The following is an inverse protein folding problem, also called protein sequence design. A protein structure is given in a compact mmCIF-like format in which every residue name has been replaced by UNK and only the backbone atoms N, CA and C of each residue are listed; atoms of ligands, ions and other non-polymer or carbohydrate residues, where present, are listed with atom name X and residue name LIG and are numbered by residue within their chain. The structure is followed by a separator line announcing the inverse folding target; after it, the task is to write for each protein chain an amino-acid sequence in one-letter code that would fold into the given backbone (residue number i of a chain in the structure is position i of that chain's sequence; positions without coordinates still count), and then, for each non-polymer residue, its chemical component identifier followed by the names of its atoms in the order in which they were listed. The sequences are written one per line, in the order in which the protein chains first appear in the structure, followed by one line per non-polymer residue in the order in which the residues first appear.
data_IF_083061172481
#
_entry.id   IF_083061172481
#
_cell.length_a   1.000
_cell.length_b   1.000
_cell.length_c   1.000
_cell.angle_alpha   90.00
_cell.angle_beta   90.00
_cell.angle_gamma   90.00
#
_symmetry.space_group_name_H-M   'P 1'
#
loop_
_entity.id
_entity.type
_entity.pdbx_description
1 polymer ?
#
# COMPACT_ATOMS: atom_id res chain seq x y z
N UNK A 1 28.54 47.89 -32.21
CA UNK A 1 30.09 46.97 -31.71
C UNK A 1 29.57 45.82 -31.35
N UNK A 2 30.21 44.90 -31.33
CA UNK A 2 30.63 43.62 -32.83
C UNK A 2 30.09 42.02 -32.84
N UNK A 3 30.35 41.03 -33.51
CA UNK A 3 29.54 41.21 -34.94
C UNK A 3 29.49 39.44 -35.31
N UNK A 4 28.39 39.59 -35.84
CA UNK A 4 27.96 38.25 -36.80
C UNK A 4 29.45 38.00 -37.16
N UNK A 5 29.36 36.10 -37.46
CA UNK A 5 29.96 35.99 -38.25
C UNK A 5 29.24 34.43 -38.37
N UNK A 6 29.15 33.49 -39.97
CA UNK A 6 28.51 32.28 -40.38
C UNK A 6 30.14 31.96 -40.48
N UNK A 7 29.48 30.53 -40.27
CA UNK A 7 30.47 28.92 -40.92
C UNK A 7 29.54 27.92 -41.52
N UNK A 8 29.43 27.84 -43.34
CA UNK A 8 29.17 26.46 -43.52
C UNK A 8 29.59 25.74 -43.32
N UNK A 9 28.99 24.07 -43.15
CA UNK A 9 29.91 22.63 -43.80
C UNK A 9 28.65 21.96 -44.29
N UNK A 10 29.10 21.70 -45.95
CA UNK A 10 28.16 20.97 -46.24
C UNK A 10 28.70 19.43 -46.86
N UNK A 11 28.22 18.44 -47.30
CA UNK A 11 28.59 17.25 -47.34
C UNK A 11 28.51 16.18 -46.77
N UNK A 12 27.96 14.91 -46.94
CA UNK A 12 27.45 14.03 -47.82
C UNK A 12 26.75 12.75 -47.44
N UNK A 13 26.22 11.89 -48.12
CA UNK A 13 25.56 10.85 -47.56
C UNK A 13 26.85 9.59 -47.58
N UNK A 14 26.14 8.09 -47.43
CA UNK A 14 25.18 7.22 -47.86
C UNK A 14 24.72 6.13 -47.19
N UNK A 15 23.80 5.36 -47.57
CA UNK A 15 22.88 4.10 -47.63
C UNK A 15 23.96 3.25 -47.02
N UNK A 16 23.40 1.79 -45.85
CA UNK A 16 23.27 0.58 -46.32
C UNK A 16 22.68 0.12 -45.55
N UNK A 17 22.50 -1.12 -45.70
CA UNK A 17 21.16 -2.04 -45.75
C UNK A 17 21.59 -3.13 -44.10
N UNK A 18 21.08 -3.96 -43.52
CA UNK A 18 21.29 -5.53 -43.43
C UNK A 18 20.15 -5.89 -42.37
N UNK A 19 19.62 -7.08 -42.70
CA UNK A 19 18.49 -7.17 -42.54
C UNK A 19 18.24 -8.14 -40.46
N UNK A 20 17.25 -8.47 -40.22
CA UNK A 20 17.06 -9.38 -38.78
C UNK A 20 17.14 -10.91 -39.11
N UNK A 21 18.11 -12.26 -38.57
CA UNK A 21 18.08 -13.27 -38.81
C UNK A 21 16.57 -14.12 -38.06
N UNK A 22 15.76 -14.58 -38.97
CA UNK A 22 15.01 -15.22 -38.88
C UNK A 22 15.07 -16.84 -38.10
N UNK A 23 15.37 -17.42 -37.23
CA UNK A 23 15.09 -19.35 -37.42
C UNK A 23 14.15 -19.80 -36.61
N UNK A 24 13.72 -20.92 -37.46
CA UNK A 24 12.49 -21.55 -37.12
C UNK A 24 12.44 -22.62 -36.24
N UNK A 25 11.91 -23.87 -36.06
CA UNK A 25 11.42 -25.26 -35.99
C UNK A 25 10.96 -25.05 -34.28
N UNK A 26 10.04 -26.40 -33.96
CA UNK A 26 9.14 -26.72 -34.52
C UNK A 26 8.50 -27.68 -33.30
N UNK A 27 6.82 -27.55 -33.57
CA UNK A 27 6.29 -28.61 -32.96
C UNK A 27 5.87 -29.89 -33.55
N UNK A 28 5.92 -31.45 -32.91
CA UNK A 28 4.30 -32.08 -33.39
C UNK A 28 3.91 -32.75 -31.68
N UNK A 29 3.07 -32.31 -31.47
CA UNK A 29 1.54 -33.02 -31.06
C UNK A 29 1.83 -35.19 -31.32
N UNK A 30 0.68 -35.15 -30.34
CA UNK A 30 -0.19 -36.03 -30.48
C UNK A 30 0.51 -37.58 -29.78
N UNK A 31 -0.37 -38.30 -28.72
CA UNK A 31 -0.05 -39.67 -28.14
C UNK A 31 -1.28 -39.73 -27.40
N UNK A 32 -2.88 -40.70 -27.62
CA UNK A 32 -3.43 -41.04 -26.69
C UNK A 32 -3.45 -42.88 -26.53
N UNK A 33 -3.53 -43.23 -25.24
CA UNK A 33 -3.32 -44.73 -25.36
C UNK A 33 -3.88 -45.19 -23.92
N UNK A 34 -4.56 -46.14 -24.04
CA UNK A 34 -5.65 -46.63 -22.54
C UNK A 34 -4.52 -47.98 -22.66
N UNK A 35 -5.10 -48.70 -21.24
CA UNK A 35 -4.67 -49.72 -20.58
C UNK A 35 -5.02 -51.25 -21.17
N UNK A 36 -4.79 -52.10 -20.55
CA UNK A 36 -4.63 -53.08 -19.28
C UNK A 36 -3.53 -54.28 -19.87
N UNK A 37 -2.89 -55.03 -18.81
CA UNK A 37 -3.03 -56.73 -18.83
C UNK A 37 -1.76 -57.23 -18.19
N UNK A 38 -2.02 -57.57 -16.62
CA UNK A 38 -1.80 -58.99 -16.59
C UNK A 38 -2.01 -59.39 -15.40
N UNK A 39 -3.35 -60.40 -15.13
CA UNK A 39 -3.43 -61.43 -14.04
C UNK A 39 -1.72 -62.31 -13.44
N UNK A 40 -2.16 -62.47 -12.54
CA UNK A 40 -1.38 -63.94 -11.78
C UNK A 40 -2.07 -63.70 -10.46
N UNK A 41 -2.31 -64.93 -10.10
CA UNK A 41 -3.35 -65.20 -8.84
C UNK A 41 -2.39 -65.78 -7.97
N UNK A 42 -2.96 -65.90 -6.78
CA UNK A 42 -2.15 -66.36 -5.37
C UNK A 42 -2.27 -66.55 -3.94
N UNK A 43 -3.78 -67.16 -3.29
CA UNK A 43 -3.44 -67.55 -2.06
C UNK A 43 -3.63 -66.62 -0.65
N UNK A 44 -4.75 -66.03 -0.22
CA UNK A 44 -5.39 -66.63 0.80
C UNK A 44 -3.75 -65.71 2.22
N UNK A 45 -4.86 -64.68 3.14
CA UNK A 45 -4.49 -64.64 4.62
C UNK A 45 -5.27 -63.38 4.81
N UNK A 46 -6.53 -63.66 4.98
CA UNK A 46 -7.93 -62.63 5.92
C UNK A 46 -6.54 -61.43 6.89
N UNK A 47 -5.78 -60.90 7.00
CA UNK A 47 -5.39 -59.83 7.69
C UNK A 47 -6.11 -58.62 8.58
N UNK A 48 -6.98 -59.26 9.43
CA UNK A 48 -7.80 -58.86 9.88
C UNK A 48 -7.47 -57.10 10.19
N UNK A 49 -8.40 -56.44 9.60
CA UNK A 49 -8.98 -54.66 9.90
C UNK A 49 -8.54 -54.40 11.24
N UNK A 50 -7.41 -54.14 11.52
CA UNK A 50 -7.18 -53.17 12.50
C UNK A 50 -7.77 -51.51 12.47
N UNK A 51 -8.85 -51.85 12.46
CA UNK A 51 -10.08 -50.54 12.36
C UNK A 51 -8.69 -49.26 13.03
N UNK A 52 -8.11 -48.58 11.73
CA UNK A 52 -7.55 -47.32 12.72
C UNK A 52 -8.79 -46.54 13.62
N UNK A 53 -8.72 -46.43 14.63
CA UNK A 53 -9.83 -45.62 15.51
C UNK A 53 -9.89 -43.51 14.41
N UNK A 54 -10.06 -44.12 13.81
CA UNK A 54 -10.44 -42.32 13.48
C UNK A 54 -10.98 -41.52 14.54
N UNK A 55 -10.43 -40.69 15.27
CA UNK A 55 -10.73 -40.48 16.25
C UNK A 55 -12.50 -39.29 15.81
N UNK A 56 -13.23 -39.94 16.07
CA UNK A 56 -14.50 -39.59 15.72
C UNK A 56 -15.00 -38.14 16.73
N UNK A 57 -14.13 -37.86 17.42
CA UNK A 57 -13.77 -36.67 18.13
C UNK A 57 -14.13 -35.40 17.57
N UNK A 58 -15.33 -34.89 17.32
CA UNK A 58 -15.31 -33.66 17.11
C UNK A 58 -13.98 -32.65 16.72
N UNK A 59 -13.73 -32.20 16.32
CA UNK A 59 -12.02 -31.25 16.94
C UNK A 59 -12.99 -30.18 17.76
N UNK A 60 -12.90 -30.20 18.85
CA UNK A 60 -13.49 -28.99 19.77
C UNK A 60 -12.68 -27.46 18.76
N UNK A 61 -13.72 -26.47 18.83
CA UNK A 61 -13.48 -25.34 17.77
C UNK A 61 -12.20 -25.09 18.47
N UNK A 62 -11.16 -24.59 17.91
CA UNK A 62 -9.75 -23.99 18.23
C UNK A 62 -10.21 -22.72 18.17
N UNK A 63 -10.69 -21.97 19.51
CA UNK A 63 -11.38 -20.18 20.17
C UNK A 63 -10.09 -19.77 19.69
N UNK A 64 -9.50 -19.08 18.66
CA UNK A 64 -7.86 -18.34 19.03
C UNK A 64 -8.84 -17.45 19.57
N UNK A 65 -7.50 -17.09 20.83
CA UNK A 65 -7.64 -15.67 21.98
C UNK A 65 -7.87 -14.60 20.80
N UNK A 66 -9.16 -13.40 20.94
CA UNK A 66 -9.03 -11.94 20.12
C UNK A 66 -7.91 -11.73 20.87
N UNK A 67 -7.61 -11.00 19.70
CA UNK A 67 -6.03 -9.67 19.46
C UNK A 67 -5.96 -9.22 20.80
N UNK A 68 -4.80 -9.44 21.21
CA UNK A 68 -4.55 -9.33 23.01
C UNK A 68 -3.99 -8.54 22.77
N UNK A 69 -3.42 -7.47 22.16
CA UNK A 69 -2.56 -6.59 22.16
C UNK A 69 -3.01 -5.46 21.72
N UNK A 70 -2.69 -3.96 22.46
CA UNK A 70 -3.49 -2.21 21.63
C UNK A 70 -3.19 -2.20 20.39
N UNK A 71 -1.64 -2.82 19.93
CA UNK A 71 -1.68 -2.54 18.54
C UNK A 71 -2.15 -3.26 17.74
N UNK A 72 -2.73 -4.81 17.84
CA UNK A 72 -3.36 -5.84 17.25
C UNK A 72 -4.79 -4.71 16.61
N UNK A 73 -5.22 -4.64 17.88
CA UNK A 73 -6.56 -4.32 17.72
C UNK A 73 -7.13 -2.93 17.24
N UNK A 74 -5.54 -1.81 17.04
CA UNK A 74 -5.31 -0.74 16.34
C UNK A 74 -5.55 -1.20 15.22
N UNK A 75 -5.11 -2.23 14.40
CA UNK A 75 -4.36 -2.90 13.42
C UNK A 75 -6.21 -3.30 12.57
N UNK A 76 -6.77 -3.68 13.39
CA UNK A 76 -7.95 -4.63 13.39
C UNK A 76 -9.32 -3.51 13.12
N UNK A 77 -8.92 -2.77 13.32
CA UNK A 77 -9.62 -1.04 13.34
C UNK A 77 -9.47 -0.38 12.22
N UNK A 78 -8.37 -0.33 11.95
CA UNK A 78 -7.77 0.20 11.23
C UNK A 78 -8.13 0.30 9.45
N UNK A 79 -8.10 -1.57 9.48
CA UNK A 79 -7.89 -2.33 8.13
C UNK A 79 -9.97 -2.14 7.82
N UNK A 80 -10.25 -1.78 9.21
CA UNK A 80 -11.81 -2.03 8.77
C UNK A 80 -12.38 -0.98 8.45
N UNK A 81 -11.60 0.01 8.89
CA UNK A 81 -11.99 1.59 8.17
C UNK A 81 -11.70 2.20 6.49
N UNK A 82 -10.34 1.03 6.36
CA UNK A 82 -9.94 0.95 4.76
C UNK A 82 -10.95 0.31 3.92
N UNK A 83 -11.29 -0.58 4.47
CA UNK A 83 -12.58 -1.61 3.61
C UNK A 83 -13.67 0.00 2.90
N UNK A 84 -13.73 0.94 3.30
CA UNK A 84 -14.89 2.11 3.24
C UNK A 84 -14.12 2.82 2.60
N UNK A 85 -12.87 3.36 2.66
CA UNK A 85 -11.88 4.90 3.26
C UNK A 85 -10.65 4.04 1.58
N UNK A 86 -11.16 4.60 0.65
CA UNK A 86 -10.09 4.67 -0.96
C UNK A 86 -9.33 5.36 -1.27
N UNK A 87 -8.28 6.17 -1.62
CA UNK A 87 -7.38 7.55 -1.83
C UNK A 87 -7.62 7.26 -3.54
N UNK A 88 -8.27 7.70 -4.54
CA UNK A 88 -8.23 7.77 -5.89
C UNK A 88 -7.42 8.85 -6.26
N UNK A 89 -6.59 9.04 -7.66
CA UNK A 89 -5.52 10.51 -7.94
C UNK A 89 -6.74 11.58 -7.86
N UNK A 90 -7.83 11.79 -8.12
CA UNK A 90 -8.50 13.02 -8.08
C UNK A 90 -8.91 12.93 -6.19
N UNK A 91 -9.06 12.27 -5.60
CA UNK A 91 -9.18 12.22 -4.29
C UNK A 91 -8.28 11.25 -3.44
N UNK A 92 -7.48 11.52 -3.06
CA UNK A 92 -6.37 10.55 -2.04
C UNK A 92 -6.68 10.97 -0.85
N UNK A 93 -6.56 9.86 -0.28
CA UNK A 93 -6.88 9.65 1.12
C UNK A 93 -5.55 9.97 2.71
N UNK A 94 -6.00 10.98 2.87
CA UNK A 94 -4.82 11.50 3.90
C UNK A 94 -5.09 10.37 4.89
N UNK A 95 -3.99 10.07 5.42
CA UNK A 95 -3.79 8.80 6.77
C UNK A 95 -3.47 9.92 7.87
N UNK A 96 -4.00 9.26 8.77
CA UNK A 96 -3.26 10.14 10.12
C UNK A 96 -2.13 8.70 10.99
N UNK A 97 -1.60 9.18 11.39
CA UNK A 97 -0.74 8.38 12.31
C UNK A 97 -0.52 9.02 13.53
N UNK A 98 -0.59 7.96 15.20
CA UNK A 98 -0.52 8.82 16.12
C UNK A 98 0.19 7.95 17.03
N UNK A 99 1.69 8.70 17.30
CA UNK A 99 2.79 7.61 18.40
C UNK A 99 2.02 7.92 19.59
N UNK A 100 3.39 7.75 20.72
CA UNK A 100 2.98 8.64 22.07
C UNK A 100 3.47 10.05 22.29
N UNK A 101 4.51 10.07 20.91
CA UNK A 101 5.56 11.12 20.88
C UNK A 101 5.14 12.15 20.27
N UNK A 102 4.74 11.66 18.80
CA UNK A 102 4.84 12.19 17.69
C UNK A 102 3.55 12.02 16.80
N UNK A 103 3.18 12.73 15.53
CA UNK A 103 2.28 12.63 14.98
C UNK A 103 2.80 12.66 13.68
N UNK A 104 2.02 12.31 12.64
CA UNK A 104 2.81 11.67 11.38
C UNK A 104 1.08 11.77 10.21
N UNK A 105 1.17 12.43 9.15
CA UNK A 105 0.47 12.40 8.44
C UNK A 105 0.81 12.43 6.73
N UNK A 106 -0.07 12.06 5.81
CA UNK A 106 0.60 11.67 4.79
C UNK A 106 -0.76 11.53 3.52
N UNK A 107 -0.41 11.85 2.32
CA UNK A 107 -1.25 12.42 1.51
C UNK A 107 -1.24 11.00 0.35
N UNK A 108 -1.70 10.08 0.32
CA UNK A 108 -1.45 8.24 -0.35
C UNK A 108 -2.66 8.52 -2.01
N UNK A 109 -1.96 8.17 -2.96
CA UNK A 109 -2.65 7.72 -3.94
C UNK A 109 -2.44 6.16 -3.96
N UNK A 110 -3.89 5.36 -4.32
CA UNK A 110 -3.85 4.11 -2.98
C UNK A 110 -3.84 3.44 -4.77
N UNK A 111 -3.91 4.40 -6.13
CA UNK A 111 -3.74 3.05 -7.33
C UNK A 111 -2.66 3.74 -8.15
N UNK A 112 -1.74 4.47 -7.73
CA UNK A 112 -0.28 4.96 -7.64
C UNK A 112 0.70 4.15 -6.89
N UNK A 113 0.08 3.96 -5.54
CA UNK A 113 0.92 3.33 -4.40
C UNK A 113 1.79 4.45 -3.86
N UNK A 114 1.67 5.98 -4.49
CA UNK A 114 2.41 7.03 -3.78
C UNK A 114 2.10 8.10 -3.11
N UNK A 115 3.15 8.64 -2.12
CA UNK A 115 2.50 9.26 -1.36
C UNK A 115 2.83 10.59 -1.98
N UNK A 116 1.90 11.43 -2.05
CA UNK A 116 2.15 12.40 -2.76
C UNK A 116 2.39 14.03 -1.73
N UNK A 117 1.97 13.94 -0.19
CA UNK A 117 2.58 14.55 0.45
C UNK A 117 2.43 14.41 2.09
N UNK A 118 3.68 14.71 2.84
CA UNK A 118 3.94 13.86 4.31
C UNK A 118 4.30 15.13 4.66
N UNK A 119 3.35 14.95 5.95
CA UNK A 119 4.22 15.77 7.36
C UNK A 119 4.19 15.33 8.45
N UNK A 120 5.26 15.88 9.48
CA UNK A 120 5.26 14.97 10.75
C UNK A 120 5.92 16.20 11.87
N UNK A 121 5.70 15.67 12.64
CA UNK A 121 6.38 16.51 13.97
C UNK A 121 8.26 16.29 13.99
N UNK A 122 8.59 15.59 13.43
CA UNK A 122 9.98 15.14 13.59
C UNK A 122 10.57 16.18 12.62
N UNK A 123 9.90 16.94 11.48
CA UNK A 123 10.60 17.55 10.52
C UNK A 123 11.31 19.04 11.05
N UNK A 124 12.23 19.29 10.61
CA UNK A 124 12.94 20.69 11.47
C UNK A 124 11.71 21.84 11.50
N UNK A 125 11.03 22.75 10.26
CA UNK A 125 9.99 23.53 10.75
C UNK A 125 8.86 23.29 11.67
N UNK A 126 8.51 21.65 12.08
CA UNK A 126 7.64 21.70 13.11
C UNK A 126 8.57 21.46 14.63
N UNK A 127 10.09 20.49 14.53
CA UNK A 127 10.65 20.50 15.93
C UNK A 127 11.32 21.37 16.65
N UNK A 128 11.44 22.79 15.42
CA UNK A 128 12.01 23.73 16.42
C UNK A 128 11.43 25.01 17.06
N UNK A 129 9.79 24.72 16.74
CA UNK A 129 8.80 25.63 17.67
C UNK A 129 7.90 24.57 18.92
N UNK A 130 8.39 23.58 19.11
CA UNK A 130 7.77 22.51 19.85
C UNK A 130 8.65 21.64 20.96
N UNK A 131 8.46 21.60 22.55
CA UNK A 131 9.10 21.06 23.30
C UNK A 131 7.74 20.22 23.71
N UNK A 132 8.79 18.35 23.32
CA UNK A 132 8.15 17.45 23.38
C UNK A 132 7.54 16.72 24.25
N UNK A 133 8.02 17.67 25.56
CA UNK A 133 8.20 17.02 27.09
C UNK A 133 7.02 15.98 27.14
N UNK A 134 5.73 15.82 26.56
CA UNK A 134 4.72 14.79 26.97
C UNK A 134 3.99 14.08 25.83
N UNK A 135 4.76 14.16 24.53
CA UNK A 135 4.24 13.79 23.49
C UNK A 135 3.04 14.83 22.37
N UNK A 136 2.38 14.94 21.48
CA UNK A 136 1.62 15.83 20.57
C UNK A 136 0.48 16.65 21.38
N UNK A 137 0.50 17.75 21.30
CA UNK A 137 -0.54 18.81 21.96
C UNK A 137 -1.27 18.66 20.99
N UNK A 138 -2.87 19.72 21.01
CA UNK A 138 -3.54 19.95 20.69
C UNK A 138 -3.18 20.93 19.50
N UNK A 139 -2.29 21.64 19.84
CA UNK A 139 -1.74 23.36 19.37
C UNK A 139 -0.55 22.48 17.99
N UNK A 140 -0.20 21.15 18.09
CA UNK A 140 0.71 20.69 17.86
C UNK A 140 -0.20 20.06 16.15
N UNK A 141 -1.02 19.55 16.50
CA UNK A 141 -1.55 18.57 15.43
C UNK A 141 -2.23 19.67 14.88
N UNK A 142 -3.00 21.05 15.22
CA UNK A 142 -3.33 22.54 14.33
C UNK A 142 -2.03 22.65 13.38
N UNK A 143 -0.98 23.11 14.00
CA UNK A 143 0.37 23.25 13.21
C UNK A 143 0.42 22.41 11.60
N UNK A 144 0.42 21.19 11.74
CA UNK A 144 0.55 19.83 11.25
C UNK A 144 -0.34 19.92 10.06
N UNK A 145 -1.56 20.34 10.42
CA UNK A 145 -3.05 20.64 10.09
C UNK A 145 -2.81 21.44 8.80
N UNK A 146 -2.26 23.17 9.04
CA UNK A 146 -2.06 23.90 8.57
C UNK A 146 -0.98 23.51 7.52
N UNK A 147 0.39 22.48 8.02
CA UNK A 147 1.43 22.45 7.00
C UNK A 147 1.24 21.46 5.52
N UNK A 148 0.16 20.63 6.25
CA UNK A 148 -0.49 19.73 5.44
C UNK A 148 -1.17 20.33 4.42
N UNK A 149 -1.63 21.10 4.75
CA UNK A 149 -2.95 21.40 3.62
C UNK A 149 -2.66 22.42 2.63
N UNK A 150 -1.19 23.51 3.25
CA UNK A 150 -0.23 23.79 2.11
C UNK A 150 0.61 22.79 1.07
N UNK A 151 0.85 21.95 2.27
CA UNK A 151 1.67 21.36 0.83
C UNK A 151 0.71 20.51 -0.07
N UNK A 152 0.07 19.59 0.33
CA UNK A 152 -1.32 19.80 -0.39
C UNK A 152 -1.87 20.61 -1.97
N UNK A 153 -1.92 21.87 -1.56
CA UNK A 153 -2.34 22.93 -2.35
C UNK A 153 -1.25 23.55 -3.21
N UNK A 154 0.23 23.48 -2.91
CA UNK A 154 1.32 23.42 -3.73
C UNK A 154 1.13 22.16 -4.82
N UNK A 155 0.90 21.20 -4.55
CA UNK A 155 0.82 20.31 -5.35
C UNK A 155 -0.84 20.23 -6.17
N UNK A 156 -1.35 21.44 -6.07
CA UNK A 156 -2.89 20.94 -6.97
C UNK A 156 -3.89 20.15 -6.10
N UNK A 157 -3.43 19.49 -4.94
CA UNK A 157 -4.89 18.98 -4.48
C UNK A 157 -5.75 19.40 -3.46
N UNK A 158 -7.00 19.83 -3.86
CA UNK A 158 -7.95 20.45 -3.15
C UNK A 158 -9.03 19.37 -2.64
N UNK A 159 -9.36 18.41 -2.77
CA UNK A 159 -10.05 17.33 -2.36
C UNK A 159 -9.44 15.92 -1.59
N UNK A 160 -9.89 15.30 -0.56
CA UNK A 160 -9.20 14.31 0.12
C UNK A 160 -10.40 13.64 0.82
N UNK A 161 -9.89 12.39 1.35
CA UNK A 161 -10.73 11.89 1.62
C UNK A 161 -9.97 11.27 3.45
N UNK A 162 -10.49 11.49 4.49
CA UNK A 162 -10.02 11.85 6.02
C UNK A 162 -10.04 10.48 6.07
N UNK A 163 -8.62 9.60 6.57
CA UNK A 163 -8.27 8.19 6.65
C UNK A 163 -7.98 8.48 8.41
N UNK A 164 -8.70 8.42 9.61
CA UNK A 164 -8.71 8.64 10.93
C UNK A 164 -7.56 7.50 11.65
N UNK A 165 -6.99 6.58 10.68
CA UNK A 165 -5.85 5.69 10.99
C UNK A 165 -5.96 4.94 11.96
N UNK A 166 -7.87 3.88 12.43
CA UNK A 166 -7.88 3.44 13.83
C UNK A 166 -7.94 4.35 14.78
N UNK A 167 -7.98 5.83 14.89
CA UNK A 167 -8.04 6.58 15.86
C UNK A 167 -9.43 6.65 16.26
N UNK A 168 -9.86 7.34 17.57
CA UNK A 168 -11.28 7.90 17.56
C UNK A 168 -11.26 9.20 17.16
N UNK A 169 -12.26 9.67 16.73
CA UNK A 169 -12.53 10.70 15.75
C UNK A 169 -12.75 12.01 17.02
N UNK A 170 -11.38 12.25 17.31
CA UNK A 170 -11.75 12.96 18.79
C UNK A 170 -10.26 14.27 19.11
N UNK A 171 -10.04 15.65 20.05
CA UNK A 171 -8.95 15.64 20.43
C UNK A 171 -8.12 16.02 19.38
N UNK A 172 -7.18 15.54 19.81
CA UNK A 172 -5.85 15.82 18.19
C UNK A 172 -6.40 15.52 16.80
N UNK A 173 -6.97 14.36 16.55
CA UNK A 173 -7.57 13.93 15.20
C UNK A 173 -8.54 15.12 14.98
N UNK A 174 -9.12 14.79 15.87
CA UNK A 174 -10.18 15.88 15.14
C UNK A 174 -9.62 18.03 14.88
N UNK A 175 -8.76 18.20 16.00
CA UNK A 175 -7.87 19.29 15.90
C UNK A 175 -7.14 18.99 14.72
N UNK A 176 -6.70 18.62 13.99
CA UNK A 176 -6.00 18.41 12.95
C UNK A 176 -6.82 18.61 11.32
N UNK A 177 -7.77 17.67 11.66
CA UNK A 177 -8.79 17.88 10.65
C UNK A 177 -9.86 19.36 10.31
N UNK A 178 -10.15 20.00 11.33
CA UNK A 178 -10.51 21.38 11.60
C UNK A 178 -9.39 22.00 11.31
N UNK A 179 -7.76 22.18 11.83
CA UNK A 179 -7.16 22.66 11.15
C UNK A 179 -6.89 22.65 9.42
N UNK A 180 -6.88 21.82 8.66
CA UNK A 180 -6.85 21.18 7.94
C UNK A 180 -7.80 21.32 6.85
N UNK A 181 -9.40 21.70 7.31
CA UNK A 181 -10.88 22.36 7.02
C UNK A 181 -10.26 23.54 6.25
N UNK A 182 -9.68 24.93 7.60
CA UNK A 182 -9.72 26.10 7.95
C UNK A 182 -8.73 26.21 6.87
N UNK A 183 -7.53 25.62 6.54
CA UNK A 183 -6.84 25.86 5.36
C UNK A 183 -7.16 25.62 3.81
N UNK A 184 -8.69 25.18 3.76
CA UNK A 184 -8.97 25.01 2.50
C UNK A 184 -8.88 23.39 1.46
N UNK A 185 -8.55 22.85 2.72
CA UNK A 185 -8.70 21.43 2.18
C UNK A 185 -9.81 21.01 2.37
N UNK A 186 -10.89 20.37 1.33
CA UNK A 186 -12.07 19.41 1.45
C UNK A 186 -11.96 17.99 1.67
N UNK A 187 -12.66 17.87 3.12
CA UNK A 187 -12.81 16.22 3.58
C UNK A 187 -14.18 15.80 4.15
#
# INVERSE_FOLDING_TARGET
MYPSSALAVASSAPSLMLAPVASWYLSPSHGSGAFPSSLHVGLGVEISARGRRTSTWPKLPFIEARAKNSTENHGVRHERIRKKVHGTPERPRMCVFRSNKHLYVQVIDDTQMHTLASVSTMQKSISENIDYSSGPTIEVAKKLGEAIAKSCLQKGITQVTFDRGGYAYHGRVQALADAAREHGLLF
#
